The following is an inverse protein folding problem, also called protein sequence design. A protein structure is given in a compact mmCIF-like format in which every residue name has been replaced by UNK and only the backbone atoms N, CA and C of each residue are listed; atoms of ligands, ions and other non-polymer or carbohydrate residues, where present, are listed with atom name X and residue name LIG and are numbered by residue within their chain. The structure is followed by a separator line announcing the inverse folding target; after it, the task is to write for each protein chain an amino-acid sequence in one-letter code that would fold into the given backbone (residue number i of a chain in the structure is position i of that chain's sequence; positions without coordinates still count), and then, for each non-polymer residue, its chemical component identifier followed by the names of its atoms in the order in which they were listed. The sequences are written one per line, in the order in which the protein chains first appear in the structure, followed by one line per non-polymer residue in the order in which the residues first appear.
data_IF_234660658896
#
_entry.id   IF_234660658896
#
_cell.length_a   1.000
_cell.length_b   1.000
_cell.length_c   1.000
_cell.angle_alpha   90.00
_cell.angle_beta   90.00
_cell.angle_gamma   90.00
#
_symmetry.space_group_name_H-M   'P 1'
#
loop_
_entity.id
_entity.type
_entity.pdbx_description
1 polymer ?
#
# COMPACT_ATOMS: atom_id res chain seq x y z
N UNK A 1 -14.48 10.44 26.78
CA UNK A 1 -14.03 8.48 27.57
C UNK A 1 -12.63 9.04 27.10
N UNK A 2 -11.78 9.26 25.55
CA UNK A 2 -10.72 8.93 24.83
C UNK A 2 -9.87 9.54 25.87
N UNK A 3 -10.06 10.89 25.96
CA UNK A 3 -9.22 11.66 27.21
C UNK A 3 -8.82 11.39 28.73
N UNK A 4 -9.64 10.19 28.88
CA UNK A 4 -9.16 9.78 30.63
C UNK A 4 -8.93 8.47 30.41
N UNK A 5 -8.74 7.90 29.43
CA UNK A 5 -8.01 6.75 29.29
C UNK A 5 -6.38 6.53 28.98
N UNK A 6 -6.42 7.95 28.10
CA UNK A 6 -5.09 8.32 28.08
C UNK A 6 -3.80 8.19 29.38
N UNK A 7 -4.46 8.45 30.68
CA UNK A 7 -3.86 8.41 31.68
C UNK A 7 -3.69 6.52 32.72
N UNK A 8 -3.65 5.78 32.14
CA UNK A 8 -3.22 4.40 32.62
C UNK A 8 -1.86 4.46 32.68
N UNK A 9 -0.99 4.22 33.56
CA UNK A 9 0.23 3.82 33.86
C UNK A 9 1.08 3.21 32.87
N UNK A 10 0.17 2.25 32.34
CA UNK A 10 0.75 0.83 31.68
C UNK A 10 0.16 0.90 30.24
N UNK A 11 -0.53 1.76 29.95
CA UNK A 11 -0.76 1.76 28.21
C UNK A 11 -0.09 2.84 27.74
N UNK A 12 0.37 3.75 28.05
CA UNK A 12 0.82 5.26 27.63
C UNK A 12 0.11 5.84 26.30
N UNK A 13 0.74 5.54 24.83
CA UNK A 13 -0.18 6.50 24.14
C UNK A 13 -0.38 5.71 23.89
N UNK A 14 -0.99 4.36 23.78
CA UNK A 14 -1.72 3.32 22.67
C UNK A 14 -3.09 3.25 22.61
N UNK A 15 -3.83 4.00 23.78
CA UNK A 15 -4.96 3.87 23.54
C UNK A 15 -5.27 5.20 21.88
N UNK A 16 -4.60 6.50 22.67
CA UNK A 16 -4.81 7.29 21.46
C UNK A 16 -4.79 6.85 20.18
N UNK A 17 -3.42 6.02 19.48
CA UNK A 17 -2.91 5.48 18.85
C UNK A 17 -4.02 4.50 18.08
N UNK A 18 -4.70 4.11 19.07
CA UNK A 18 -5.04 3.11 18.25
C UNK A 18 -6.94 3.38 17.78
N UNK A 19 -7.12 4.41 18.58
CA UNK A 19 -9.09 4.81 18.33
C UNK A 19 -8.35 6.19 16.98
N UNK A 20 -7.75 7.01 17.09
CA UNK A 20 -7.24 7.77 16.11
C UNK A 20 -5.99 8.32 15.71
N UNK A 21 -5.05 7.60 15.68
CA UNK A 21 -3.46 7.91 15.52
C UNK A 21 -2.85 9.47 14.96
N UNK A 22 -3.52 9.72 13.60
CA UNK A 22 -3.80 10.88 12.73
C UNK A 22 -3.86 12.19 14.04
N UNK A 23 -5.28 12.06 14.55
CA UNK A 23 -5.19 13.44 15.06
C UNK A 23 -4.80 13.10 16.36
N UNK A 24 -4.55 11.94 16.91
CA UNK A 24 -3.20 11.90 18.15
C UNK A 24 -1.80 12.72 18.26
N UNK A 25 -1.74 12.15 16.92
CA UNK A 25 0.11 12.75 16.82
C UNK A 25 -0.14 13.81 16.33
N UNK A 26 -0.98 14.76 15.84
CA UNK A 26 -1.60 15.85 15.42
C UNK A 26 -1.93 16.47 16.82
N UNK A 27 -2.77 16.58 17.72
CA UNK A 27 -2.55 17.03 19.34
C UNK A 27 -1.21 16.90 20.06
N UNK A 28 -0.43 16.00 19.78
CA UNK A 28 1.07 16.00 20.67
C UNK A 28 2.11 17.17 20.00
N UNK A 29 2.22 16.88 18.55
CA UNK A 29 2.42 17.95 17.91
C UNK A 29 2.39 19.07 18.15
N UNK A 30 0.59 19.90 18.65
CA UNK A 30 0.47 21.10 18.64
C UNK A 30 1.29 21.77 20.26
N UNK A 31 1.24 20.49 21.18
CA UNK A 31 1.66 20.28 22.31
C UNK A 31 3.05 20.63 22.49
N UNK A 32 3.70 20.00 21.90
CA UNK A 32 5.45 19.40 22.26
C UNK A 32 6.37 19.71 21.68
N UNK A 33 5.44 20.08 20.20
CA UNK A 33 6.62 20.99 18.98
C UNK A 33 6.83 19.81 18.27
N UNK A 34 7.51 19.98 17.32
CA UNK A 34 8.03 19.14 15.81
C UNK A 34 9.35 17.24 16.56
N UNK A 35 8.94 17.61 17.83
CA UNK A 35 10.18 16.38 18.34
C UNK A 35 9.29 15.61 19.44
N UNK A 36 8.77 14.83 19.63
CA UNK A 36 8.11 14.64 21.08
C UNK A 36 8.22 12.74 20.74
N UNK A 37 8.26 12.35 22.00
CA UNK A 37 8.24 10.75 22.53
C UNK A 37 6.67 10.19 22.28
N UNK A 38 6.52 8.80 21.84
CA UNK A 38 5.37 8.25 21.88
C UNK A 38 5.80 6.70 22.68
N UNK A 39 5.10 6.61 24.23
CA UNK A 39 5.16 4.92 24.13
C UNK A 39 4.54 4.01 24.17
N UNK A 40 4.17 2.92 23.88
CA UNK A 40 3.93 2.01 23.91
C UNK A 40 4.08 0.87 25.04
N UNK A 41 3.18 0.15 25.48
CA UNK A 41 3.53 -1.56 26.34
C UNK A 41 5.37 -1.61 25.90
N UNK A 42 5.41 -1.63 24.52
CA UNK A 42 6.60 -2.25 23.84
C UNK A 42 8.34 -1.73 23.32
N UNK A 43 7.70 -0.22 23.04
CA UNK A 43 8.26 0.16 22.58
C UNK A 43 7.86 1.96 22.59
N UNK A 44 8.99 2.58 22.71
CA UNK A 44 9.14 4.13 22.72
C UNK A 44 9.52 4.75 21.09
N UNK A 45 9.22 5.55 20.73
CA UNK A 45 9.61 6.03 19.25
C UNK A 45 9.54 7.62 19.51
N UNK A 46 10.74 8.21 19.11
CA UNK A 46 10.68 9.29 18.41
C UNK A 46 10.07 9.99 17.59
N UNK A 47 9.20 10.89 17.67
CA UNK A 47 8.84 11.57 16.88
C UNK A 47 8.82 12.75 16.01
N UNK A 48 9.25 12.60 14.47
CA UNK A 48 9.77 14.13 13.94
C UNK A 48 8.32 14.53 13.09
N UNK A 49 7.76 15.67 13.49
CA UNK A 49 7.24 16.13 12.91
C UNK A 49 6.68 17.21 12.31
N UNK A 50 5.83 17.43 11.50
CA UNK A 50 5.65 18.61 11.01
C UNK A 50 6.62 18.90 8.96
N UNK A 51 6.70 19.71 8.34
CA UNK A 51 7.16 19.96 7.00
C UNK A 51 8.81 19.58 7.36
N UNK A 52 9.55 19.87 8.04
CA UNK A 52 11.11 19.96 8.37
C UNK A 52 11.32 18.56 8.18
N UNK A 53 9.92 18.08 8.92
CA UNK A 53 10.90 16.75 9.28
C UNK A 53 10.39 15.69 7.64
N UNK A 54 9.40 15.97 6.95
CA UNK A 54 9.66 15.62 5.64
C UNK A 54 10.31 15.66 4.42
N UNK A 55 10.99 17.53 4.89
CA UNK A 55 11.88 17.28 4.11
C UNK A 55 13.66 17.07 4.38
N UNK A 56 13.40 16.75 5.78
CA UNK A 56 14.83 15.51 6.42
C UNK A 56 14.66 14.63 5.85
N UNK A 57 13.79 14.14 5.96
CA UNK A 57 13.57 12.25 4.94
C UNK A 57 13.95 12.16 4.01
N UNK A 58 13.63 13.59 3.15
CA UNK A 58 14.37 13.57 1.74
C UNK A 58 15.67 14.05 1.72
N UNK A 59 16.32 14.56 2.35
CA UNK A 59 17.89 15.03 2.53
C UNK A 59 18.73 14.27 2.71
N UNK A 60 19.86 14.21 2.09
CA UNK A 60 21.34 13.10 2.33
C UNK A 60 21.44 12.97 3.69
N UNK A 61 21.12 13.78 4.56
CA UNK A 61 21.60 13.49 6.02
C UNK A 61 20.34 11.97 6.05
N UNK A 62 18.74 12.23 6.38
CA UNK A 62 17.78 11.87 6.81
C UNK A 62 17.95 10.38 6.12
N UNK A 63 18.33 9.96 4.52
CA UNK A 63 18.59 8.66 4.22
C UNK A 63 19.42 7.90 4.51
N UNK A 64 20.80 8.50 5.39
CA UNK A 64 21.94 8.11 5.64
C UNK A 64 21.87 7.79 7.21
N UNK A 65 20.94 8.46 8.30
CA UNK A 65 20.56 8.32 9.61
C UNK A 65 19.22 7.79 9.60
N UNK A 66 18.31 6.91 8.74
CA UNK A 66 16.96 6.71 9.00
C UNK A 66 17.16 5.36 7.77
N UNK A 67 16.94 4.05 8.77
CA UNK A 67 16.95 3.41 7.86
C UNK A 67 15.07 2.72 8.16
N UNK A 68 15.10 1.83 7.34
CA UNK A 68 14.05 0.71 7.56
C UNK A 68 13.74 0.23 8.47
N UNK A 69 15.12 -0.94 8.71
CA UNK A 69 15.69 -1.55 9.99
C UNK A 69 14.71 -2.84 9.49
N UNK A 70 14.29 -3.43 10.46
CA UNK A 70 13.12 -4.88 10.72
C UNK A 70 11.70 -4.66 10.24
N UNK A 71 10.92 -3.43 9.53
CA UNK A 71 9.85 -2.80 9.80
C UNK A 71 8.58 -3.96 9.40
N UNK A 72 9.79 -4.55 7.84
CA UNK A 72 9.06 -5.55 6.70
C UNK A 72 9.11 -6.65 6.83
N UNK A 73 10.39 -7.52 7.92
CA UNK A 73 10.79 -8.96 8.09
C UNK A 73 9.92 -9.88 8.26
N UNK A 74 8.94 -9.29 8.93
CA UNK A 74 7.79 -10.45 9.14
C UNK A 74 6.69 -10.74 8.05
N UNK A 75 6.24 -9.89 7.18
CA UNK A 75 5.68 -9.81 5.84
C UNK A 75 6.82 -10.50 4.83
N UNK A 76 7.83 -9.88 4.78
CA UNK A 76 8.87 -11.01 3.86
C UNK A 76 8.62 -12.61 4.08
N UNK A 77 8.83 -12.84 5.34
CA UNK A 77 9.08 -14.31 5.78
C UNK A 77 7.97 -15.08 5.42
N UNK A 78 6.96 -14.39 5.74
CA UNK A 78 5.54 -15.27 5.68
C UNK A 78 5.23 -15.60 4.29
N UNK A 79 6.47 -15.15 3.16
CA UNK A 79 6.32 -15.50 1.52
C UNK A 79 7.84 -16.19 0.91
N UNK A 80 8.90 -16.38 2.10
CA UNK A 80 9.96 -16.74 1.95
C UNK A 80 10.84 -15.90 1.14
N UNK A 81 10.65 -14.14 0.99
CA UNK A 81 11.36 -13.38 1.07
C UNK A 81 12.33 -12.64 2.25
N UNK A 82 13.37 -12.32 1.33
CA UNK A 82 14.22 -11.63 2.57
C UNK A 82 14.71 -10.44 1.46
N UNK A 83 15.08 -9.51 1.76
CA UNK A 83 16.10 -7.90 1.34
C UNK A 83 15.42 -7.81 0.35
N UNK A 84 14.27 -7.94 0.20
CA UNK A 84 13.19 -7.04 -0.76
C UNK A 84 13.36 -5.32 -0.75
N UNK A 85 12.12 -5.28 -2.00
CA UNK A 85 12.66 -3.70 -2.23
C UNK A 85 12.14 -2.65 -0.99
N UNK A 86 10.92 -3.61 -0.21
CA UNK A 86 10.71 -2.40 0.84
C UNK A 86 11.34 -2.99 2.52
N UNK A 87 11.88 -3.70 2.06
CA UNK A 87 13.00 -4.17 3.76
C UNK A 87 14.66 -3.56 3.79
N UNK A 88 15.13 -3.18 2.31
CA UNK A 88 16.74 -2.56 2.18
C UNK A 88 16.40 -1.14 2.27
N UNK A 89 17.82 -0.92 2.46
CA UNK A 89 18.04 0.65 2.52
C UNK A 89 19.38 0.87 1.53
N UNK A 90 19.59 2.22 0.95
CA UNK A 90 21.06 2.74 0.10
C UNK A 90 21.25 1.90 -1.05
N UNK A 91 22.25 1.47 -1.71
CA UNK A 91 22.25 0.53 -2.74
C UNK A 91 21.73 -0.39 -3.24
N UNK A 92 21.06 -1.26 -2.40
CA UNK A 92 20.18 -2.59 -2.69
C UNK A 92 18.65 -2.24 -2.84
N UNK A 93 18.54 -1.17 -2.02
CA UNK A 93 17.31 -0.08 -2.43
C UNK A 93 17.52 0.46 -3.84
N UNK A 94 18.50 0.91 -4.31
CA UNK A 94 18.33 1.57 -5.52
C UNK A 94 18.40 0.24 -6.60
N UNK A 95 19.14 -0.82 -6.27
CA UNK A 95 19.05 -1.76 -7.53
C UNK A 95 17.48 -2.44 -7.58
N UNK A 96 17.01 -2.28 -6.25
CA UNK A 96 15.40 -2.98 -7.05
C UNK A 96 14.63 -1.72 -7.29
N UNK A 97 15.20 -0.58 -6.87
CA UNK A 97 13.91 0.32 -7.50
C UNK A 97 14.01 0.37 -9.32
N UNK A 98 15.50 0.45 -9.14
CA UNK A 98 15.84 0.60 -10.55
C UNK A 98 15.20 -0.61 -12.15
N UNK A 99 15.17 -2.03 -10.87
CA UNK A 99 14.78 -2.99 -11.83
C UNK A 99 13.36 -3.08 -11.86
N UNK A 100 12.46 -2.53 -10.61
CA UNK A 100 10.83 -2.38 -10.65
C UNK A 100 10.32 -1.07 -11.27
N UNK A 101 10.99 -0.18 -11.46
CA UNK A 101 10.28 0.84 -11.94
C UNK A 101 9.49 0.86 -13.44
N UNK A 102 10.00 -0.06 -14.13
CA UNK A 102 9.32 -0.22 -15.29
C UNK A 102 7.88 -0.63 -15.34
N UNK A 103 7.65 -1.87 -14.20
CA UNK A 103 6.16 -2.59 -13.86
C UNK A 103 5.51 -1.72 -12.94
N UNK A 104 5.79 -0.76 -12.23
CA UNK A 104 4.90 0.79 -11.65
C UNK A 104 4.99 1.52 -12.56
N UNK A 105 5.63 2.31 -13.56
CA UNK A 105 5.31 3.17 -14.21
C UNK A 105 3.90 3.55 -14.97
N UNK A 106 3.74 4.82 -15.24
CA UNK A 106 2.30 4.95 -15.68
C UNK A 106 2.19 4.28 -17.16
N UNK A 107 3.09 4.06 -18.19
CA UNK A 107 3.56 3.18 -18.92
C UNK A 107 3.06 1.80 -19.06
N UNK A 108 2.68 1.33 -17.81
CA UNK A 108 2.54 -0.39 -17.96
C UNK A 108 1.13 -0.37 -17.73
N UNK A 109 0.42 0.38 -17.71
CA UNK A 109 -0.86 0.62 -17.81
C UNK A 109 -1.79 1.19 -18.57
N UNK A 110 -0.82 2.26 -19.90
CA UNK A 110 -0.89 2.53 -21.06
C UNK A 110 -1.56 1.26 -22.22
N UNK A 111 -2.68 2.46 -22.88
CA UNK A 111 -3.25 1.37 -23.73
C UNK A 111 -4.17 0.22 -23.31
N UNK A 112 -4.19 0.03 -21.86
CA UNK A 112 -5.30 -1.14 -20.76
C UNK A 112 -6.09 -0.24 -20.07
N UNK A 113 -6.50 0.60 -20.45
CA UNK A 113 -7.49 1.43 -19.53
C UNK A 113 -8.81 0.63 -20.10
N UNK A 114 -9.26 0.31 -21.17
CA UNK A 114 -10.47 -0.82 -21.22
C UNK A 114 -10.45 -1.91 -20.48
N UNK A 115 -9.58 -2.62 -19.92
CA UNK A 115 -9.05 -3.59 -19.25
C UNK A 115 -9.48 -3.40 -17.81
N UNK A 116 -8.83 -1.90 -17.35
CA UNK A 116 -9.58 -1.85 -16.33
C UNK A 116 -10.73 -1.22 -15.84
N UNK A 117 -11.71 -0.36 -16.99
CA UNK A 117 -13.15 -0.56 -16.52
C UNK A 117 -13.76 -1.65 -16.80
N UNK A 118 -13.17 -2.78 -18.04
CA UNK A 118 -14.16 -4.65 -17.93
C UNK A 118 -13.91 -4.99 -16.51
N UNK A 119 -12.60 -4.74 -15.28
CA UNK A 119 -12.53 -5.66 -14.28
C UNK A 119 -13.48 -4.78 -13.69
N UNK A 120 -14.10 -3.62 -13.53
CA UNK A 120 -15.24 -2.89 -12.65
C UNK A 120 -16.25 -3.45 -13.07
N UNK A 121 -16.72 -3.45 -14.31
CA UNK A 121 -18.24 -3.28 -14.75
C UNK A 121 -18.34 -5.33 -14.56
N UNK A 122 -17.23 -6.03 -14.65
CA UNK A 122 -17.79 -7.24 -14.42
C UNK A 122 -17.78 -7.66 -12.63
N UNK A 123 -16.91 -6.84 -11.93
CA UNK A 123 -17.48 -6.48 -10.53
C UNK A 123 -18.87 -6.02 -10.52
N UNK A 124 -19.45 -5.14 -10.55
CA UNK A 124 -20.61 -4.53 -10.76
C UNK A 124 -21.73 -5.18 -11.37
N UNK A 125 -21.73 -5.73 -11.94
CA UNK A 125 -22.49 -6.46 -12.92
C UNK A 125 -22.82 -7.81 -11.97
N UNK A 126 -21.75 -8.73 -11.39
CA UNK A 126 -21.90 -9.81 -10.75
C UNK A 126 -22.11 -9.46 -8.83
N UNK A 127 -22.02 -8.78 -8.44
CA UNK A 127 -22.07 -7.88 -7.33
C UNK A 127 -23.10 -7.26 -6.64
N UNK A 128 -23.01 -6.48 -7.57
CA UNK A 128 -24.14 -4.82 -7.50
C UNK A 128 -25.73 -5.01 -8.14
N UNK A 129 -26.55 -4.82 -7.37
CA UNK A 129 -27.71 -4.65 -7.96
C UNK A 129 -28.43 -3.15 -7.50
N UNK A 130 -29.45 -2.33 -8.22
CA UNK A 130 -30.08 -1.87 -7.96
C UNK A 130 -31.32 -1.78 -6.45
N UNK A 131 -31.25 -0.57 -6.09
CA UNK A 131 -31.71 -0.30 -5.14
C UNK A 131 -30.79 -1.22 -3.48
N UNK A 132 -29.93 -2.00 -4.02
CA UNK A 132 -29.19 -2.31 -2.56
C UNK A 132 -28.27 -1.60 -2.28
N UNK A 133 -27.59 -1.87 -0.73
CA UNK A 133 -26.94 -1.11 0.18
C UNK A 133 -25.42 -2.01 -0.21
N UNK A 134 -24.38 -1.64 -0.85
CA UNK A 134 -23.22 -1.67 -0.82
C UNK A 134 -22.05 -1.30 0.33
N UNK A 135 -21.36 -2.04 0.70
CA UNK A 135 -20.67 -1.38 2.12
C UNK A 135 -18.87 -1.27 0.66
N UNK A 136 -19.08 0.19 0.98
CA UNK A 136 -18.11 0.88 -0.14
C UNK A 136 -16.55 0.42 0.26
N UNK A 137 -16.32 -0.04 1.64
CA UNK A 137 -14.52 0.10 1.48
C UNK A 137 -14.42 -1.68 1.62
N UNK A 138 -15.18 -2.74 1.92
CA UNK A 138 -14.66 -4.35 1.49
C UNK A 138 -15.30 -4.18 -0.10
N UNK A 139 -15.71 -3.33 -0.67
CA UNK A 139 -16.58 -3.19 -2.31
C UNK A 139 -15.03 -2.71 -3.25
N UNK A 140 -14.57 -1.66 -2.61
CA UNK A 140 -13.47 -1.49 -2.83
C UNK A 140 -11.97 -1.93 -2.93
N UNK A 141 -11.84 -2.61 -1.67
CA UNK A 141 -10.84 -3.64 -1.48
C UNK A 141 -10.83 -5.14 -2.32
N UNK A 142 -12.08 -5.56 -2.63
CA UNK A 142 -12.07 -6.64 -3.73
C UNK A 142 -11.65 -6.21 -5.30
N UNK A 143 -12.36 -4.64 -5.53
CA UNK A 143 -11.89 -4.31 -6.95
C UNK A 143 -10.05 -3.71 -6.94
N UNK A 144 -9.75 -3.38 -5.85
CA UNK A 144 -8.17 -3.31 -5.54
C UNK A 144 -7.62 -4.48 -5.81
N UNK A 145 -8.05 -5.45 -5.65
CA UNK A 145 -7.51 -7.14 -5.54
C UNK A 145 -7.41 -7.25 -6.65
N UNK A 146 -8.81 -7.33 -7.51
CA UNK A 146 -8.44 -7.76 -9.06
C UNK A 146 -8.16 -7.18 -9.83
N UNK A 147 -7.73 -5.53 -9.85
CA UNK A 147 -6.92 -4.79 -10.75
C UNK A 147 -5.90 -5.07 -10.38
N UNK A 148 -5.29 -5.35 -8.88
CA UNK A 148 -4.00 -5.77 -8.81
C UNK A 148 -3.36 -7.07 -9.77
N UNK A 149 -4.00 -7.98 -9.44
CA UNK A 149 -4.01 -9.12 -9.78
C UNK A 149 -3.86 -9.39 -11.60
N UNK A 150 -4.78 -8.64 -12.33
CA UNK A 150 -4.65 -8.07 -13.51
C UNK A 150 -3.29 -7.83 -14.15
N UNK A 151 -3.26 -6.64 -13.80
CA UNK A 151 -2.50 -5.83 -14.38
C UNK A 151 -0.69 -5.60 -13.81
N UNK A 152 -0.56 -6.67 -12.45
CA UNK A 152 0.78 -7.04 -11.66
C UNK A 152 1.05 -8.77 -11.74
N UNK A 153 -0.44 -9.34 -11.91
CA UNK A 153 0.18 -10.65 -12.12
C UNK A 153 -0.05 -11.53 -13.47
N UNK A 154 -0.83 -10.41 -13.94
CA UNK A 154 -1.54 -10.96 -15.44
C UNK A 154 -2.50 -12.11 -15.52
N UNK A 155 -2.87 -12.40 -14.03
CA UNK A 155 -3.93 -12.86 -14.01
C UNK A 155 -5.15 -12.11 -13.15
N UNK A 156 -6.72 -12.84 -13.19
CA UNK A 156 -7.26 -11.69 -13.25
C UNK A 156 -8.09 -13.02 -12.62
N UNK A 157 -7.79 -12.67 -10.83
CA UNK A 157 -8.10 -13.39 -9.42
C UNK A 157 -9.76 -14.23 -9.77
N UNK A 158 -9.84 -14.98 -8.99
CA UNK A 158 -11.42 -15.37 -8.75
C UNK A 158 -11.80 -14.51 -7.51
N UNK A 159 -13.56 -14.93 -7.27
CA UNK A 159 -13.92 -14.34 -5.87
C UNK A 159 -13.31 -14.87 -4.59
N UNK A 160 -13.33 -16.34 -4.82
CA UNK A 160 -12.68 -16.89 -3.65
C UNK A 160 -10.99 -16.34 -3.56
N UNK A 161 -10.04 -16.13 -4.42
CA UNK A 161 -8.92 -15.78 -4.76
C UNK A 161 -9.18 -14.42 -3.94
N UNK A 162 -9.90 -13.23 -4.00
CA UNK A 162 -10.21 -12.37 -3.60
C UNK A 162 -10.35 -12.43 -2.31
N UNK A 163 -10.96 -13.33 -1.36
CA UNK A 163 -11.60 -13.53 -0.42
C UNK A 163 -10.05 -14.00 0.29
N UNK A 164 -9.66 -14.86 -0.10
CA UNK A 164 -8.27 -15.21 0.61
C UNK A 164 -7.36 -14.24 0.40
N UNK A 165 -6.83 -13.26 -0.57
CA UNK A 165 -5.64 -12.45 -0.62
C UNK A 165 -6.26 -11.25 0.28
N UNK A 166 -7.51 -11.05 0.69
CA UNK A 166 -8.02 -9.72 1.65
C UNK A 166 -7.83 -10.31 3.17
N UNK A 167 -7.87 -11.96 3.26
CA UNK A 167 -7.55 -12.50 4.83
C UNK A 167 -6.30 -12.29 4.80
N UNK A 168 -5.67 -12.60 4.33
CA UNK A 168 -4.22 -12.97 4.42
C UNK A 168 -3.53 -11.46 5.12
N UNK A 169 -3.58 -10.65 3.78
CA UNK A 169 -2.98 -9.46 4.13
C UNK A 169 -3.34 -8.74 5.03
N UNK A 170 -4.85 -8.86 5.17
CA UNK A 170 -5.13 -8.17 6.41
C UNK A 170 -4.82 -8.38 7.58
N UNK A 171 -5.10 -9.85 8.15
CA UNK A 171 -3.96 -10.30 9.07
C UNK A 171 -2.51 -10.32 9.58
N UNK A 172 -2.20 -10.53 8.22
CA UNK A 172 -0.21 -9.84 8.34
C UNK A 172 -0.52 -8.16 8.19
N UNK A 173 -0.83 -7.83 8.24
CA UNK A 173 -0.83 -6.15 8.67
C UNK A 173 -0.95 -5.56 10.05
N UNK A 174 -2.43 -6.64 10.72
CA UNK A 174 -2.33 -6.44 11.80
C UNK A 174 -1.23 -6.71 12.70
N UNK A 175 -0.60 -7.58 12.40
CA UNK A 175 1.00 -7.91 13.34
C UNK A 175 1.52 -6.97 13.31
N UNK A 176 1.94 -7.09 12.09
CA UNK A 176 3.23 -6.07 12.35
C UNK A 176 2.68 -4.71 11.65
N UNK A 177 3.40 -3.60 12.31
CA UNK A 177 4.54 -3.50 13.16
C UNK A 177 3.70 -3.47 15.05
N UNK A 178 2.60 -3.17 14.82
CA UNK A 178 1.97 -3.19 15.97
C UNK A 178 1.23 -4.20 16.93
N UNK A 179 1.07 -5.31 16.30
CA UNK A 179 0.63 -6.49 17.01
C UNK A 179 -0.76 -6.63 17.55
N UNK A 180 -1.82 -6.18 16.71
CA UNK A 180 -2.90 -5.61 17.21
C UNK A 180 -3.94 -7.04 17.28
N UNK A 181 -2.83 -8.18 16.80
CA UNK A 181 -3.68 -9.31 17.37
C UNK A 181 -2.47 -10.81 17.58
N UNK A 182 -2.96 -11.39 18.13
CA UNK A 182 -1.79 -12.70 18.61
C UNK A 182 -1.03 -13.57 17.11
N UNK A 183 0.34 -13.81 16.84
CA UNK A 183 0.92 -14.25 16.22
C UNK A 183 0.55 -15.98 16.11
N UNK A 184 -0.26 -16.35 16.73
CA UNK A 184 -0.52 -18.01 16.58
C UNK A 184 -2.51 -18.07 16.00
N UNK A 185 -2.62 -16.56 15.04
CA UNK A 185 -3.47 -16.25 14.28
C UNK A 185 -3.48 -16.98 13.36
N UNK A 186 -2.29 -16.62 12.91
CA UNK A 186 -1.68 -17.24 11.52
C UNK A 186 -1.09 -18.52 11.27
N UNK A 187 -1.56 -19.24 12.76
CA UNK A 187 -1.72 -20.98 12.36
C UNK A 187 -2.76 -21.73 12.32
N UNK A 188 -3.81 -20.67 12.14
CA UNK A 188 -5.38 -21.33 12.38
C UNK A 188 -5.62 -22.05 10.53
N UNK A 189 -6.36 -23.02 10.98
CA UNK A 189 -6.49 -23.67 9.31
C UNK A 189 -6.95 -22.50 8.55
N UNK A 190 -7.62 -21.83 8.28
CA UNK A 190 -8.48 -20.80 7.75
C UNK A 190 -7.60 -19.72 7.05
N UNK A 191 -6.46 -19.82 8.01
CA UNK A 191 -5.14 -18.31 7.50
C UNK A 191 -4.52 -19.49 6.89
N UNK A 192 -4.11 -20.48 6.98
CA UNK A 192 -2.69 -21.43 5.98
C UNK A 192 -3.39 -21.98 5.08
N UNK A 193 -4.59 -22.21 5.12
CA UNK A 193 -5.04 -22.51 4.11
C UNK A 193 -5.30 -21.36 2.95
N UNK A 194 -5.74 -20.58 2.86
CA UNK A 194 -5.96 -19.01 2.29
C UNK A 194 -4.33 -18.29 2.08
N UNK A 195 -3.82 -18.74 2.84
CA UNK A 195 -2.09 -18.12 2.54
C UNK A 195 -1.71 -19.34 1.50
N UNK A 196 -2.37 -20.97 1.58
CA UNK A 196 -1.49 -21.68 0.47
C UNK A 196 -2.33 -21.50 -1.02
N UNK A 197 -3.36 -20.99 -1.06
CA UNK A 197 -4.38 -20.68 -2.30
C UNK A 197 -3.79 -19.70 -2.77
N UNK A 198 -3.53 -18.27 -2.06
CA UNK A 198 -2.51 -16.80 -2.57
C UNK A 198 -1.34 -17.42 -3.12
N UNK A 199 -0.60 -18.06 -2.32
CA UNK A 199 0.75 -18.57 -3.13
C UNK A 199 0.53 -19.46 -4.66
N UNK A 200 -0.98 -20.39 -4.97
CA UNK A 200 -0.73 -20.72 -5.77
C UNK A 200 -1.32 -19.63 -6.85
N UNK A 201 -2.03 -18.93 -6.86
CA UNK A 201 -2.39 -17.46 -7.77
C UNK A 201 -0.87 -16.94 -8.04
N UNK A 202 0.35 -16.50 -7.21
CA UNK A 202 1.55 -16.45 -7.26
C UNK A 202 2.51 -16.60 -8.05
N UNK A 203 2.01 -18.19 -7.46
CA UNK A 203 2.75 -19.45 -8.90
C UNK A 203 2.34 -19.31 -10.05
N UNK A 204 0.94 -18.93 -9.93
CA UNK A 204 0.72 -19.18 -11.46
C UNK A 204 0.75 -17.99 -12.28
N UNK A 205 1.11 -16.87 -11.75
CA UNK A 205 1.24 -15.68 -12.20
C UNK A 205 2.67 -15.80 -12.54
N UNK A 206 3.38 -16.20 -11.96
CA UNK A 206 5.19 -16.45 -12.33
C UNK A 206 5.40 -17.20 -13.79
N UNK A 207 4.58 -18.42 -13.48
CA UNK A 207 4.60 -19.67 -14.82
C UNK A 207 3.92 -18.78 -15.67
N UNK A 208 3.34 -17.90 -16.09
CA UNK A 208 2.66 -17.11 -16.98
C UNK A 208 3.53 -16.44 -17.74
N UNK A 209 4.01 -15.50 -16.49
CA UNK A 209 5.08 -14.30 -16.95
C UNK A 209 6.55 -15.18 -17.75
N UNK A 210 6.64 -16.59 -17.16
CA UNK A 210 8.01 -17.19 -17.81
C UNK A 210 7.81 -17.80 -18.57
N UNK A 211 6.21 -18.47 -19.22
CA UNK A 211 5.79 -18.32 -20.45
C UNK A 211 5.91 -17.24 -21.62
N UNK A 212 5.63 -16.17 -21.26
CA UNK A 212 5.79 -15.05 -21.73
C UNK A 212 6.80 -14.72 -22.27
N UNK A 213 7.87 -15.00 -22.13
CA UNK A 213 9.19 -14.58 -21.78
C UNK A 213 10.27 -16.04 -22.73
N UNK A 214 9.92 -17.14 -22.71
CA UNK A 214 9.83 -18.42 -23.86
C UNK A 214 8.92 -17.92 -25.32
N UNK A 215 8.20 -16.77 -25.75
CA UNK A 215 7.63 -16.65 -26.69
C UNK A 215 6.41 -17.83 -26.87
N UNK A 216 5.52 -17.98 -25.46
CA UNK A 216 4.43 -18.57 -25.48
C UNK A 216 3.66 -18.22 -24.92
N UNK A 217 2.99 -17.25 -25.86
CA UNK A 217 1.93 -16.10 -25.54
C UNK A 217 1.59 -14.95 -25.91
N UNK A 218 1.07 -14.28 -25.63
CA UNK A 218 1.00 -12.43 -26.28
C UNK A 218 1.48 -12.04 -25.16
N UNK A 219 2.38 -11.33 -24.92
CA UNK A 219 3.29 -10.14 -24.32
C UNK A 219 2.32 -9.09 -23.54
N UNK A 220 1.65 -9.42 -22.53
CA UNK A 220 0.95 -8.71 -21.84
C UNK A 220 1.75 -8.15 -20.40
N UNK A 221 2.66 -7.08 -20.89
CA UNK A 221 3.78 -6.37 -19.71
C UNK A 221 3.24 -6.21 -18.66
N UNK A 222 3.67 -7.16 -17.78
CA UNK A 222 3.09 -7.53 -16.29
C UNK A 222 4.43 -6.60 -15.75
N UNK A 223 3.82 -6.67 -13.89
CA UNK A 223 5.02 -5.91 -13.66
C UNK A 223 5.97 -7.28 -13.63
N UNK A 224 5.68 -8.76 -13.20
CA UNK A 224 6.21 -9.72 -13.00
C UNK A 224 6.91 -10.11 -14.28
N UNK A 225 6.61 -9.69 -15.56
CA UNK A 225 7.62 -9.78 -16.77
C UNK A 225 8.80 -9.10 -16.99
N UNK A 226 8.23 -7.25 -16.54
CA UNK A 226 9.70 -6.59 -16.05
C UNK A 226 10.47 -7.18 -15.09
N UNK A 227 9.83 -7.62 -14.02
CA UNK A 227 10.54 -8.15 -12.94
C UNK A 227 11.47 -9.64 -13.50
N UNK A 228 11.17 -10.04 -14.53
CA UNK A 228 12.05 -11.36 -15.30
C UNK A 228 12.81 -11.30 -16.17
N UNK A 229 12.45 -9.83 -16.87
CA UNK A 229 13.38 -9.29 -18.46
C UNK A 229 14.08 -8.86 -17.27
N UNK A 230 14.40 -8.26 -16.53
CA UNK A 230 15.47 -7.15 -15.87
C UNK A 230 16.25 -8.32 -14.71
N UNK A 231 15.75 -9.46 -14.81
CA UNK A 231 16.65 -10.12 -13.79
C UNK A 231 17.34 -11.20 -14.59
N UNK A 232 17.09 -11.53 -16.05
CA UNK A 232 17.69 -12.44 -16.80
C UNK A 232 19.27 -12.05 -17.09
N UNK A 233 19.60 -10.66 -16.02
CA UNK A 233 21.30 -10.76 -17.00
C UNK A 233 21.64 -10.88 -15.39
N UNK A 234 21.10 -10.72 -14.05
CA UNK A 234 21.61 -11.30 -12.67
C UNK A 234 21.20 -12.33 -12.02
N UNK A 235 21.36 -13.75 -12.72
CA UNK A 235 20.70 -15.33 -12.52
C UNK A 235 21.14 -15.27 -10.70
N UNK A 236 22.10 -13.99 -10.05
CA UNK A 236 21.97 -14.64 -8.51
C UNK A 236 21.40 -14.95 -8.14
N UNK A 237 20.83 -15.69 -6.75
CA UNK A 237 19.92 -16.39 -5.99
C UNK A 237 18.79 -15.51 -5.64
N UNK A 238 19.39 -14.20 -5.12
CA UNK A 238 18.10 -12.80 -4.47
C UNK A 238 17.01 -12.22 -5.09
N UNK A 239 17.40 -12.76 -6.62
CA UNK A 239 16.14 -12.25 -6.98
C UNK A 239 15.02 -13.58 -7.14
N UNK A 240 15.40 -14.49 -7.32
CA UNK A 240 14.65 -15.68 -8.22
C UNK A 240 13.88 -15.80 -6.44
N UNK A 241 14.59 -15.88 -5.16
CA UNK A 241 14.26 -16.07 -4.13
C UNK A 241 13.16 -15.38 -3.15
N UNK A 242 12.81 -13.58 -3.49
CA UNK A 242 12.45 -12.91 -3.52
C UNK A 242 10.86 -12.69 -4.79
N UNK A 243 11.27 -13.39 -5.43
CA UNK A 243 9.92 -13.58 -6.80
C UNK A 243 8.69 -13.70 -6.43
N UNK A 244 8.85 -14.40 -5.23
CA UNK A 244 7.12 -14.82 -4.51
C UNK A 244 6.97 -13.84 -4.04
N UNK A 245 7.63 -13.49 -3.23
CA UNK A 245 6.96 -11.98 -2.10
C UNK A 245 6.69 -10.69 -3.22
N UNK A 246 8.03 -10.44 -4.50
CA UNK A 246 7.57 -9.11 -5.27
C UNK A 246 6.02 -9.49 -5.87
N UNK A 247 5.58 -10.64 -6.24
CA UNK A 247 4.54 -10.93 -6.64
C UNK A 247 3.52 -10.84 -5.95
N UNK A 248 3.18 -10.93 -4.45
CA UNK A 248 2.76 -10.79 -3.25
C UNK A 248 2.61 -9.14 -3.09
N UNK A 249 3.63 -8.98 -3.07
CA UNK A 249 4.17 -7.40 -2.14
C UNK A 249 2.63 -6.25 -3.05
N UNK A 250 2.47 -6.00 -4.17
CA UNK A 250 1.38 -5.34 -4.54
C UNK A 250 0.06 -5.31 -3.61
N UNK A 251 0.07 -6.42 -3.50
CA UNK A 251 -1.39 -6.62 -2.55
C UNK A 251 -1.33 -6.15 -1.32
N UNK A 252 -0.19 -6.33 -0.27
CA UNK A 252 -0.05 -5.52 0.82
C UNK A 252 0.45 -4.02 0.70
N UNK A 253 0.94 -3.33 0.06
CA UNK A 253 1.35 -2.26 -0.12
C UNK A 253 0.06 -1.44 -0.96
N UNK A 254 -0.77 -2.23 -1.88
CA UNK A 254 -1.24 -1.13 -2.95
C UNK A 254 -3.08 -1.70 -2.59
N UNK A 255 -3.39 -2.40 -2.21
CA UNK A 255 -5.14 -2.83 -1.95
C UNK A 255 -5.92 -1.68 -0.66
N UNK A 256 -5.07 -2.16 0.76
CA UNK A 256 -5.56 -1.28 1.85
C UNK A 256 -5.49 0.37 1.72
N UNK A 257 -4.41 0.85 1.01
CA UNK A 257 -4.06 2.37 0.57
C UNK A 257 -5.11 2.83 0.01
N UNK A 258 -5.33 2.04 -1.52
CA UNK A 258 -6.01 2.81 -2.69
C UNK A 258 -7.83 2.67 -2.53
N UNK A 259 -8.18 1.14 -1.72
CA UNK A 259 -9.06 1.14 -1.52
C UNK A 259 -9.56 1.85 -0.95
N UNK A 260 -9.00 2.82 0.94
CA UNK A 260 -9.34 3.28 1.57
C UNK A 260 -9.18 4.78 1.16
N UNK A 261 -8.35 5.23 0.26
CA UNK A 261 -8.60 6.49 -0.51
C UNK A 261 -10.06 6.78 -1.34
N UNK A 262 -9.90 5.48 -2.10
CA UNK A 262 -11.03 5.78 -3.36
C UNK A 262 -12.50 5.63 -2.34
N UNK A 263 -12.55 4.97 -1.03
CA UNK A 263 -13.83 5.00 0.50
C UNK A 263 -13.86 6.12 0.59
N UNK A 264 -12.53 6.77 1.02
CA UNK A 264 -13.19 8.61 1.35
C UNK A 264 -13.21 9.29 0.13
N UNK A 265 -12.91 9.45 -1.02
CA UNK A 265 -12.82 10.29 -1.98
C UNK A 265 -14.56 10.03 -2.41
N UNK A 266 -14.95 8.61 -2.60
CA UNK A 266 -16.77 8.51 -2.84
C UNK A 266 -17.31 9.25 -1.57
N UNK A 267 -16.86 8.80 -0.43
CA UNK A 267 -17.86 9.27 0.69
C UNK A 267 -17.58 10.58 0.69
N UNK A 268 -16.82 11.81 0.85
CA UNK A 268 -16.88 13.28 0.32
C UNK A 268 -17.46 13.44 -1.03
N UNK A 269 -17.35 12.98 -2.17
CA UNK A 269 -18.18 13.29 -3.35
C UNK A 269 -19.30 12.97 -2.92
N UNK A 270 -19.99 11.98 -2.59
CA UNK A 270 -21.48 11.69 -2.05
C UNK A 270 -22.00 12.69 -1.10
N UNK A 271 -21.07 13.05 -0.61
CA UNK A 271 -21.52 14.19 0.31
C UNK A 271 -21.63 15.90 -0.04
N UNK A 272 -21.12 15.86 -0.85
CA UNK A 272 -21.05 17.73 -2.15
C UNK A 272 -21.78 17.58 -3.27
N UNK A 273 -23.08 17.90 -2.92
CA UNK A 273 -23.89 17.00 -4.48
C UNK A 273 -23.17 18.59 -5.63
N UNK A 274 -22.57 19.36 -5.84
CA UNK A 274 -22.30 20.54 -6.69
C UNK A 274 -20.86 19.39 -7.22
N UNK A 275 -20.12 19.11 -6.46
CA UNK A 275 -19.07 18.42 -6.26
C UNK A 275 -19.10 17.06 -7.55
N UNK A 276 -20.06 16.59 -6.89
CA UNK A 276 -20.62 15.39 -7.42
C UNK A 276 -21.14 15.73 -9.26
N UNK A 277 -22.07 16.37 -9.31
CA UNK A 277 -22.52 17.36 -10.66
C UNK A 277 -21.51 17.74 -11.51
N UNK A 278 -20.11 18.02 -11.29
CA UNK A 278 -19.16 18.43 -11.81
C UNK A 278 -18.37 16.96 -12.23
N UNK A 279 -18.17 16.02 -11.57
CA UNK A 279 -17.47 15.27 -11.97
C UNK A 279 -18.24 14.49 -12.93
N UNK A 280 -19.50 14.27 -12.59
CA UNK A 280 -20.64 13.18 -14.02
C UNK A 280 -20.15 13.68 -14.74
N UNK A 281 -20.52 15.30 -14.95
CA UNK A 281 -20.46 16.03 -16.23
C UNK A 281 -18.99 15.59 -16.78
N UNK A 282 -18.01 15.74 -15.98
CA UNK A 282 -16.38 15.45 -16.64
C UNK A 282 -16.22 14.08 -16.96
N UNK A 283 -16.58 13.15 -16.16
CA UNK A 283 -16.99 11.65 -16.80
C UNK A 283 -17.76 11.29 -17.76
N UNK A 284 -18.81 11.55 -17.79
CA UNK A 284 -19.47 11.44 -19.08
C UNK A 284 -19.48 12.27 -20.70
N UNK A 285 -18.91 13.38 -20.26
CA UNK A 285 -17.88 13.79 -21.66
C UNK A 285 -16.45 13.32 -21.54
N UNK A 286 -16.23 12.45 -21.07
CA UNK A 286 -14.88 12.04 -21.25
C UNK A 286 -15.16 10.32 -22.17
N UNK A 287 -16.43 9.94 -21.45
CA UNK A 287 -16.53 8.37 -22.29
C UNK A 287 -17.46 8.71 -23.09
N UNK A 288 -17.90 10.21 -23.35
CA UNK A 288 -18.37 10.56 -25.23
C UNK A 288 -17.54 10.14 -25.82
N UNK A 289 -15.85 10.33 -25.29
CA UNK A 289 -15.33 10.46 -26.57
C UNK A 289 -14.28 9.18 -26.99
N UNK A 290 -15.06 8.22 -26.65
CA UNK A 290 -14.87 7.19 -26.87
C UNK A 290 -13.05 6.12 -26.24
N UNK A 291 -12.51 5.96 -26.86
CA UNK A 291 -11.27 5.37 -25.82
C UNK A 291 -10.46 6.01 -24.83
N UNK A 292 -10.32 5.93 -23.60
CA UNK A 292 -9.56 6.13 -22.82
C UNK A 292 -7.98 6.43 -22.58
N UNK A 293 -7.61 7.34 -22.73
CA UNK A 293 -5.89 7.68 -22.77
C UNK A 293 -5.72 7.85 -21.17
N UNK A 294 -4.39 7.40 -20.99
CA UNK A 294 -3.28 8.02 -19.83
C UNK A 294 -3.55 9.99 -19.95
N UNK A 295 -3.08 10.22 -20.51
CA UNK A 295 -3.28 11.52 -20.52
C UNK A 295 -4.55 12.54 -20.90
N UNK A 296 -5.61 11.69 -21.60
CA UNK A 296 -6.60 12.21 -21.78
C UNK A 296 -7.68 12.43 -20.69
N UNK A 297 -7.40 11.21 -19.70
CA UNK A 297 -7.92 10.57 -18.42
C UNK A 297 -7.84 11.60 -17.63
N UNK A 298 -6.98 12.02 -16.96
CA UNK A 298 -5.84 13.40 -16.13
C UNK A 298 -6.86 15.10 -16.72
N UNK A 299 -6.75 14.46 -18.01
CA UNK A 299 -6.96 16.17 -18.91
C UNK A 299 -8.40 16.30 -18.66
N UNK A 300 -9.19 15.54 -19.15
CA UNK A 300 -10.91 15.68 -18.94
C UNK A 300 -11.28 15.69 -17.64
N UNK A 301 -10.24 14.82 -16.48
CA UNK A 301 -11.05 14.69 -15.43
C UNK A 301 -10.12 15.67 -14.03
N UNK A 302 -10.39 17.07 -14.48
CA UNK A 302 -9.28 17.97 -13.02
C UNK A 302 -9.95 17.81 -11.82
N UNK A 303 -11.80 18.00 -12.04
CA UNK A 303 -12.64 17.87 -10.59
C UNK A 303 -12.10 16.39 -9.45
N UNK A 304 -12.51 15.17 -10.59
CA UNK A 304 -11.99 13.92 -10.01
C UNK A 304 -10.56 13.73 -9.60
N UNK A 305 -9.62 14.46 -10.21
CA UNK A 305 -8.48 14.46 -9.82
C UNK A 305 -8.28 15.26 -8.55
N UNK A 306 -8.35 16.33 -8.66
CA UNK A 306 -8.87 16.87 -7.43
C UNK A 306 -9.69 16.65 -6.11
N UNK A 307 -10.90 15.83 -6.21
CA UNK A 307 -11.26 15.38 -4.99
C UNK A 307 -10.63 14.49 -4.41
N UNK A 308 -9.99 13.77 -5.28
CA UNK A 308 -8.87 11.91 -4.93
C UNK A 308 -7.72 12.86 -4.03
N UNK A 309 -7.49 13.71 -4.55
CA UNK A 309 -6.15 14.85 -4.30
C UNK A 309 -6.62 15.46 -2.49
N UNK A 310 -7.97 16.06 -2.32
CA UNK A 310 -8.26 16.25 -1.66
C UNK A 310 -8.95 15.64 -0.34
N UNK A 311 -9.29 14.21 -0.92
CA UNK A 311 -9.29 13.21 0.25
C UNK A 311 -8.35 12.34 0.71
N UNK A 312 -7.07 12.30 0.06
CA UNK A 312 -5.82 12.06 0.45
C UNK A 312 -5.32 13.66 1.57
N UNK A 313 -5.58 14.38 1.11
CA UNK A 313 -5.27 15.44 2.44
C UNK A 313 -6.16 15.48 3.46
N UNK A 314 -7.24 15.47 3.39
CA UNK A 314 -8.23 15.17 4.48
C UNK A 314 -8.16 13.95 5.39
N UNK A 315 -8.27 12.90 5.10
CA UNK A 315 -7.78 11.39 5.24
C UNK A 315 -6.67 10.83 4.77
N UNK A 316 -5.28 11.03 5.43
CA UNK A 316 -4.10 10.52 4.94
C UNK A 316 -4.11 8.77 5.17
N UNK A 317 -3.90 7.93 4.25
CA UNK A 317 -3.73 6.41 4.67
C UNK A 317 -2.91 6.00 5.46
N UNK A 318 -2.22 6.51 5.20
CA UNK A 318 -0.46 6.23 5.92
C UNK A 318 0.30 7.41 6.87
N UNK A 319 -0.55 8.03 7.64
CA UNK A 319 -0.29 9.42 8.47
C UNK A 319 1.40 9.45 9.51
N UNK A 320 1.51 7.96 9.15
CA UNK A 320 3.09 8.00 9.84
C UNK A 320 3.66 6.96 9.27
N UNK A 321 5.16 6.75 9.09
CA UNK A 321 6.56 6.02 8.51
C UNK A 321 7.12 5.47 9.63
N UNK A 322 7.34 4.80 9.97
CA UNK A 322 7.99 3.79 11.06
C UNK A 322 9.68 4.18 10.55
N UNK A 323 11.00 4.19 11.03
CA UNK A 323 11.76 4.24 10.94
C UNK A 323 12.96 3.95 12.40
N UNK A 324 14.03 3.33 12.19
CA UNK A 324 15.21 3.23 13.04
C UNK A 324 16.26 4.40 12.89
N UNK A 325 17.03 4.88 13.75
CA UNK A 325 18.14 5.65 13.53
C UNK A 325 19.52 4.50 13.73
N UNK A 326 20.02 4.70 11.98
CA UNK A 326 20.69 3.95 11.74
C UNK A 326 22.37 4.78 12.69
N UNK A 327 22.42 5.55 12.87
CA UNK A 327 23.54 6.26 13.09
C UNK A 327 23.08 7.50 14.43
N UNK A 328 23.37 7.75 15.38
CA UNK A 328 23.14 8.84 16.01
C UNK A 328 22.87 10.31 15.27
N UNK A 329 21.91 10.97 15.27
CA UNK A 329 22.05 12.49 14.78
C UNK A 329 21.05 13.47 15.43
N UNK A 330 20.96 14.64 14.89
CA UNK A 330 20.43 15.63 15.71
C UNK A 330 18.83 16.23 14.51
N UNK A 331 18.02 16.74 15.55
CA UNK A 331 16.90 17.29 14.48
C UNK A 331 15.95 18.14 15.20
N UNK A 332 16.16 19.73 15.47
CA UNK A 332 15.46 20.58 15.92
C UNK A 332 16.00 20.52 17.58
N UNK A 333 17.58 20.48 17.65
CA UNK A 333 18.42 20.59 19.16
C UNK A 333 18.17 19.18 19.67
N UNK A 334 17.48 17.99 19.30
CA UNK A 334 17.14 16.79 19.94
C UNK A 334 18.19 15.82 19.41
N UNK A 335 19.03 15.42 20.36
CA UNK A 335 19.42 13.98 19.64
C UNK A 335 19.19 12.82 19.67
N UNK A 336 18.81 12.38 18.36
CA UNK A 336 18.02 11.36 18.44
C UNK A 336 19.40 10.32 18.25
N UNK A 337 19.65 8.78 18.99
CA UNK A 337 20.50 8.04 19.61
C UNK A 337 20.71 6.84 18.62
N UNK A 338 21.41 6.00 17.73
CA UNK A 338 21.19 4.91 17.27
C UNK A 338 20.51 3.56 17.53
N UNK A 339 19.66 3.45 16.84
CA UNK A 339 18.79 2.03 17.27
C UNK A 339 17.65 2.53 17.93
N UNK A 340 17.19 3.48 17.91
CA UNK A 340 16.27 4.52 18.62
C UNK A 340 14.75 4.29 17.32
N UNK A 341 13.81 4.21 17.82
CA UNK A 341 12.78 3.97 16.98
C UNK A 341 12.07 5.41 16.27
N UNK A 342 12.24 5.61 15.16
CA UNK A 342 11.66 7.40 15.04
C UNK A 342 10.20 7.03 14.53
N UNK A 343 9.24 8.01 14.59
CA UNK A 343 8.19 8.10 14.08
C UNK A 343 8.18 9.39 12.86
#
# INVERSE_FOLDING_TARGET
MARMLSRLPRLGDTVGLMLDPTFYLFEKYLRHGPVFTVKTPYQTYTVLAGADAATFMSSKEGRECLTVGSSWRFVEEQFGGRDSLVAVDGPQHKQWRTLLQRGYSREAIAGRYAEAVDVIDDAVDKHWKPGQSVPVLPAMQKLSIAQVGTFVGGVRPTDNDIEDIALVTRDILKIAPVQHIPKFMLRLPRYVNARSRMVGVAQSAIALARGTQAGEGPSQSALLDDILESCADDPDATNQRNMLFHSVLPYFAGVETTSATATYALYLILKHPTVLARIQHEVDAMFATGDITHDGLFQATPVLHGAVMEAMRLHPIASFIIRVAAQDFEFHGHRIRRGEGVF
#
